data_IF_908179389523
#
_entry.id   IF_908179389523
#
_cell.length_a   1.000
_cell.length_b   1.000
_cell.length_c   1.000
_cell.angle_alpha   90.00
_cell.angle_beta   90.00
_cell.angle_gamma   90.00
#
_symmetry.space_group_name_H-M   'P 1'
#
loop_
_entity.id
_entity.type
_entity.pdbx_description
1 polymer ?
#
# COMPACT_ATOMS: atom_id res chain seq x y z
N UNK A 1 -0.62 14.32 12.81
CA UNK A 1 0.40 13.96 11.62
C UNK A 1 -0.83 14.39 10.50
N UNK A 2 -0.85 14.61 8.93
CA UNK A 2 -1.51 15.22 8.21
C UNK A 2 -1.43 13.08 7.68
N UNK A 3 -2.13 13.02 7.24
CA UNK A 3 -2.32 11.92 5.89
C UNK A 3 -1.16 11.88 4.83
N UNK A 4 -0.64 13.04 4.54
CA UNK A 4 0.67 12.77 3.45
C UNK A 4 1.72 12.77 4.08
N UNK A 5 2.16 12.73 5.85
CA UNK A 5 3.00 12.64 6.85
C UNK A 5 2.97 11.40 6.56
N UNK A 6 2.26 10.77 7.30
CA UNK A 6 1.90 9.07 7.58
C UNK A 6 2.57 8.78 6.62
N UNK A 7 1.72 8.94 5.50
CA UNK A 7 2.25 8.01 3.70
C UNK A 7 3.65 8.27 3.57
N UNK A 8 4.69 9.63 3.76
CA UNK A 8 5.76 9.54 3.60
C UNK A 8 6.18 9.09 4.42
N UNK A 9 6.09 8.84 5.83
CA UNK A 9 6.90 8.14 7.05
C UNK A 9 7.15 6.72 6.52
N UNK A 10 8.71 6.59 7.15
CA UNK A 10 9.08 5.09 7.31
C UNK A 10 8.53 4.12 7.99
N UNK A 11 7.93 3.45 7.75
CA UNK A 11 7.32 2.19 8.16
C UNK A 11 7.88 1.11 9.13
N UNK A 12 8.81 0.27 8.46
CA UNK A 12 9.40 -0.60 9.71
C UNK A 12 10.79 0.04 10.40
N UNK A 13 10.47 -0.41 11.67
CA UNK A 13 10.87 -0.32 12.86
C UNK A 13 11.39 -1.33 13.30
N UNK A 14 12.59 -1.26 14.61
CA UNK A 14 13.32 -2.43 15.07
C UNK A 14 13.43 -2.25 16.74
N UNK A 15 13.17 -0.88 17.03
CA UNK A 15 12.75 -0.32 18.42
C UNK A 15 11.94 -1.49 19.56
N UNK A 16 12.61 -1.69 20.54
CA UNK A 16 11.68 -2.33 21.76
C UNK A 16 10.43 -1.98 21.76
N UNK A 17 9.50 -3.24 22.40
CA UNK A 17 8.61 -2.91 22.41
C UNK A 17 8.04 -2.24 23.98
N UNK A 18 7.37 -1.65 24.50
CA UNK A 18 6.63 -1.07 25.58
C UNK A 18 4.98 -1.25 25.85
N UNK A 19 4.44 -1.22 26.78
CA UNK A 19 2.72 -1.45 26.93
C UNK A 19 2.69 -0.15 26.67
N UNK A 20 1.50 -0.14 25.88
CA UNK A 20 0.44 1.29 25.48
C UNK A 20 -0.46 1.53 26.66
N UNK A 21 -0.66 2.44 26.79
CA UNK A 21 -2.11 2.96 27.79
C UNK A 21 -3.57 2.40 27.00
N UNK A 22 -4.31 2.05 27.50
CA UNK A 22 -5.59 1.20 27.48
C UNK A 22 -6.05 1.92 26.02
N UNK A 23 -6.25 3.65 26.64
CA UNK A 23 -6.35 4.54 25.45
C UNK A 23 -6.21 4.29 24.20
N UNK A 24 -4.37 4.46 24.64
CA UNK A 24 -3.91 4.36 22.95
C UNK A 24 -4.05 3.16 22.00
N UNK A 25 -4.28 1.80 22.70
CA UNK A 25 -4.95 0.55 22.25
C UNK A 25 -6.04 0.65 21.54
N UNK A 26 -7.07 1.24 22.31
CA UNK A 26 -8.57 1.57 21.64
C UNK A 26 -8.23 1.95 20.63
N UNK A 27 -8.15 3.61 20.43
CA UNK A 27 -7.20 4.37 19.31
C UNK A 27 -7.00 3.82 18.17
N UNK A 28 -5.77 3.12 18.24
CA UNK A 28 -5.39 1.66 17.44
C UNK A 28 -6.31 1.04 16.73
N UNK A 29 -7.07 0.27 17.70
CA UNK A 29 -8.22 -0.32 17.15
C UNK A 29 -9.68 -0.04 16.67
N UNK A 30 -9.63 1.39 16.80
CA UNK A 30 -11.30 2.15 16.46
C UNK A 30 -10.28 2.60 14.94
N UNK A 31 -9.14 3.16 14.37
CA UNK A 31 -9.01 3.52 13.49
C UNK A 31 -8.68 1.98 12.78
N UNK A 32 -8.01 1.34 12.77
CA UNK A 32 -8.11 0.00 12.65
C UNK A 32 -8.82 -0.81 11.97
N UNK A 33 -9.99 -1.00 12.52
CA UNK A 33 -11.30 -1.60 12.72
C UNK A 33 -12.38 -0.54 11.61
N UNK A 34 -11.98 0.66 11.51
CA UNK A 34 -12.52 1.22 10.28
C UNK A 34 -12.34 0.69 8.66
N UNK A 35 -11.07 -0.06 8.45
CA UNK A 35 -10.83 -0.73 7.09
C UNK A 35 -11.41 -1.54 6.63
N UNK A 36 -12.18 -2.35 7.99
CA UNK A 36 -13.03 -3.53 7.41
C UNK A 36 -13.73 -3.70 8.45
N UNK A 37 -15.19 -2.63 8.62
CA UNK A 37 -15.84 -2.56 10.23
C UNK A 37 -16.74 -3.90 10.23
N UNK A 38 -16.51 -5.17 9.56
CA UNK A 38 -17.53 -6.18 9.53
C UNK A 38 -17.13 -7.68 10.49
N UNK A 39 -16.01 -6.85 10.70
CA UNK A 39 -14.98 -8.36 10.98
C UNK A 39 -13.66 -7.53 12.52
N UNK A 40 -14.01 -8.40 13.34
CA UNK A 40 -13.10 -8.57 14.63
C UNK A 40 -11.50 -8.09 14.31
N UNK A 41 -10.99 -7.31 15.62
CA UNK A 41 -9.44 -7.44 15.30
C UNK A 41 -9.33 -8.47 16.52
N UNK A 42 -8.12 -9.56 16.76
CA UNK A 42 -7.48 -9.97 17.72
C UNK A 42 -5.92 -9.21 17.82
N UNK A 43 -6.14 -8.78 18.93
CA UNK A 43 -5.19 -8.04 19.70
C UNK A 43 -4.16 -8.62 20.56
N UNK A 44 -3.02 -8.90 20.32
CA UNK A 44 -1.56 -9.41 21.49
C UNK A 44 -1.29 -8.42 22.02
N UNK A 45 -1.10 -8.07 23.34
CA UNK A 45 -0.68 -7.59 24.31
C UNK A 45 0.17 -7.99 24.90
N UNK A 46 1.25 -7.41 25.58
CA UNK A 46 2.35 -7.22 26.74
C UNK A 46 1.50 -7.16 28.09
N UNK A 47 2.36 -7.38 29.46
CA UNK A 47 1.03 -7.40 30.49
C UNK A 47 1.63 -5.59 30.68
N UNK A 48 0.58 -4.85 30.95
CA UNK A 48 0.48 -3.28 31.16
C UNK A 48 0.39 -2.96 32.32
N UNK A 49 -0.02 -1.69 32.73
CA UNK A 49 -0.07 -1.34 34.15
C UNK A 49 -1.90 -1.44 34.63
N UNK A 50 -2.65 -1.28 33.57
CA UNK A 50 -4.41 -1.40 33.69
C UNK A 50 -4.76 -2.55 33.21
N UNK A 51 -3.98 -3.70 32.64
CA UNK A 51 -4.69 -4.43 31.92
C UNK A 51 -3.16 -5.74 31.61
N UNK A 52 -3.79 -6.75 31.81
CA UNK A 52 -3.08 -8.31 31.77
C UNK A 52 -2.91 -8.75 30.28
N UNK A 53 -1.66 -8.81 29.95
CA UNK A 53 -1.16 -9.43 28.78
C UNK A 53 -2.34 -10.57 27.90
N UNK A 54 -2.25 -10.61 26.45
CA UNK A 54 -3.01 -11.65 26.67
C UNK A 54 -3.72 -11.54 25.10
N UNK A 55 -4.23 -12.12 24.08
CA UNK A 55 -4.82 -12.31 23.37
C UNK A 55 -6.08 -11.77 23.27
N UNK A 56 -6.92 -10.70 23.09
CA UNK A 56 -8.04 -10.10 23.04
C UNK A 56 -8.32 -10.21 21.52
N UNK A 57 -10.56 -9.78 21.76
CA UNK A 57 -10.95 -10.00 20.57
C UNK A 57 -11.60 -8.23 20.73
N UNK A 58 -11.51 -7.62 19.85
CA UNK A 58 -11.90 -5.97 19.53
C UNK A 58 -13.33 -6.10 18.39
N UNK A 59 -14.13 -5.76 19.01
CA UNK A 59 -15.98 -5.47 18.22
C UNK A 59 -16.27 -4.53 17.81
N UNK A 60 -15.64 -3.36 18.15
CA UNK A 60 -15.93 -1.90 17.57
C UNK A 60 -16.14 -1.45 19.12
N UNK A 61 -16.82 -1.92 20.17
CA UNK A 61 -17.33 -1.29 21.24
C UNK A 61 -16.18 -1.58 22.37
N UNK A 62 -15.56 -3.12 22.81
CA UNK A 62 -14.85 -3.21 23.98
C UNK A 62 -13.48 -4.02 23.20
N UNK A 63 -12.73 -4.48 24.11
CA UNK A 63 -11.59 -5.50 24.43
C UNK A 63 -11.86 -6.40 25.20
N UNK A 64 -12.27 -7.58 24.39
CA UNK A 64 -12.74 -8.67 25.08
C UNK A 64 -11.66 -9.80 25.00
N UNK A 65 -10.95 -9.83 26.49
CA UNK A 65 -9.90 -11.05 26.93
C UNK A 65 -9.91 -12.17 26.37
N UNK A 66 -9.34 -13.12 25.34
CA UNK A 66 -9.69 -14.28 24.92
C UNK A 66 -8.45 -15.60 26.12
N UNK A 67 -7.62 -15.20 26.29
CA UNK A 67 -6.65 -15.87 26.66
C UNK A 67 -5.55 -15.14 27.59
N UNK A 68 -5.12 -15.26 28.69
CA UNK A 68 -3.98 -14.51 28.92
C UNK A 68 -2.60 -15.38 29.44
N UNK A 69 -2.58 -16.75 28.10
CA UNK A 69 -1.63 -17.51 28.38
C UNK A 69 -0.34 -17.29 26.94
N UNK A 70 -0.77 -16.37 26.16
CA UNK A 70 0.37 -16.18 25.09
C UNK A 70 0.34 -14.32 25.38
N UNK A 71 1.19 -13.59 25.33
CA UNK A 71 1.26 -12.65 25.56
C UNK A 71 2.74 -12.05 23.93
N UNK A 72 2.47 -10.99 24.01
CA UNK A 72 3.44 -10.24 22.84
C UNK A 72 4.84 -10.09 23.56
N UNK A 73 5.99 -9.64 22.77
CA UNK A 73 6.64 -9.28 23.52
C UNK A 73 7.55 -7.92 22.54
N UNK A 74 6.25 -7.13 22.19
CA UNK A 74 6.31 -6.33 21.40
C UNK A 74 4.97 -5.22 21.97
N UNK A 75 5.24 -4.00 21.31
CA UNK A 75 4.08 -3.26 21.86
C UNK A 75 2.61 -3.64 22.19
N UNK A 76 2.39 -3.96 21.11
CA UNK A 76 1.41 -4.58 20.80
C UNK A 76 1.34 -5.79 19.06
N UNK A 77 0.23 -6.37 18.66
CA UNK A 77 0.31 -7.17 17.28
C UNK A 77 -1.47 -7.25 17.07
N UNK A 78 -1.49 -7.12 16.18
CA UNK A 78 -2.68 -6.61 15.25
C UNK A 78 -3.47 -7.78 14.35
N UNK A 79 -4.15 -8.15 14.32
CA UNK A 79 -4.83 -9.40 13.08
C UNK A 79 -6.16 -9.02 13.12
N UNK A 80 -6.35 -8.99 11.68
CA UNK A 80 -7.70 -8.84 11.23
C UNK A 80 -8.63 -10.60 11.25
N UNK A 81 -9.52 -10.70 11.99
CA UNK A 81 -10.70 -11.77 11.67
C UNK A 81 -10.04 -12.15 10.34
N UNK A 82 -9.90 -13.71 10.45
CA UNK A 82 -9.90 -14.41 9.36
C UNK A 82 -9.47 -16.19 10.04
N UNK A 83 -10.33 -16.35 9.06
CA UNK A 83 -10.91 -17.92 9.14
C UNK A 83 -10.42 -18.75 8.16
N UNK A 84 -9.80 -19.79 8.32
CA UNK A 84 -8.86 -21.05 7.70
C UNK A 84 -9.53 -21.97 7.26
N UNK A 85 -9.60 -21.54 5.51
CA UNK A 85 -10.23 -22.87 4.97
C UNK A 85 -9.39 -23.29 3.95
N UNK A 86 -9.40 -24.31 2.92
CA UNK A 86 -8.39 -24.62 2.05
C UNK A 86 -8.01 -23.70 1.49
N UNK A 87 -8.51 -22.93 0.78
CA UNK A 87 -7.88 -21.88 0.48
C UNK A 87 -8.61 -20.65 0.90
N UNK A 88 -8.24 -19.43 0.97
CA UNK A 88 -8.46 -17.78 0.95
C UNK A 88 -8.86 -17.44 0.08
N UNK A 89 -10.31 -16.37 -0.12
CA UNK A 89 -10.87 -15.90 -1.23
C UNK A 89 -9.97 -14.57 -0.76
N UNK A 90 -9.55 -14.20 -2.21
CA UNK A 90 -9.48 -12.78 -2.54
C UNK A 90 -9.76 -11.56 -1.46
N UNK A 91 -11.19 -11.66 -1.56
CA UNK A 91 -12.02 -10.68 -0.97
C UNK A 91 -11.54 -10.57 0.59
N UNK A 92 -10.62 -11.22 1.27
CA UNK A 92 -10.47 -11.65 2.44
C UNK A 92 -8.90 -11.05 2.22
N UNK A 93 -8.32 -11.67 1.52
CA UNK A 93 -6.91 -11.32 1.49
C UNK A 93 -6.61 -9.86 1.42
N UNK A 94 -7.86 -9.40 0.63
CA UNK A 94 -7.65 -7.89 0.06
C UNK A 94 -7.71 -6.60 1.72
N UNK A 95 -9.05 -7.44 2.69
CA UNK A 95 -9.60 -6.89 3.63
C UNK A 95 -7.74 -7.21 4.57
N UNK A 96 -7.35 -8.09 4.76
CA UNK A 96 -5.59 -8.12 5.67
C UNK A 96 -5.11 -6.89 5.09
N UNK A 97 -5.07 -6.65 4.04
CA UNK A 97 -4.31 -5.60 3.66
C UNK A 97 -4.62 -4.34 3.76
N UNK A 98 -5.83 -4.21 3.50
CA UNK A 98 -6.80 -3.04 3.85
C UNK A 98 -6.27 -2.48 5.64
N UNK A 99 -6.71 -3.63 6.42
CA UNK A 99 -6.65 -3.25 8.23
C UNK A 99 -5.33 -2.87 8.18
N UNK A 100 -3.74 -3.73 7.71
CA UNK A 100 -2.45 -3.42 7.80
C UNK A 100 -2.32 -2.14 7.50
N UNK A 101 -2.51 -1.44 6.12
CA UNK A 101 -2.28 -0.11 6.23
C UNK A 101 -2.84 1.10 7.07
N UNK A 102 -3.97 0.91 7.33
CA UNK A 102 -4.29 1.47 8.33
C UNK A 102 -3.86 1.74 9.20
N UNK A 103 -3.56 0.08 10.15
CA UNK A 103 -2.71 0.53 11.36
C UNK A 103 -1.30 0.98 10.82
N UNK A 104 -0.26 0.41 10.00
CA UNK A 104 0.47 1.32 10.03
C UNK A 104 0.42 2.65 9.88
N UNK A 105 -0.67 3.16 9.39
CA UNK A 105 -0.32 4.56 9.23
C UNK A 105 -1.33 5.71 10.62
N UNK A 106 -2.10 4.73 11.49
CA UNK A 106 -2.42 5.16 13.16
C UNK A 106 -1.25 4.79 13.96
N UNK A 107 -0.46 3.94 13.67
CA UNK A 107 0.95 3.76 14.58
C UNK A 107 1.50 4.41 14.58
N UNK A 108 2.06 5.03 12.78
CA UNK A 108 2.95 5.83 12.62
C UNK A 108 2.49 7.38 12.97
N UNK A 109 1.16 8.31 12.59
CA UNK A 109 0.80 8.97 14.11
C UNK A 109 0.41 9.02 14.87
N UNK A 110 0.54 8.06 15.21
CA UNK A 110 1.51 8.06 17.08
C UNK A 110 3.15 8.03 17.35
N UNK A 111 3.46 8.37 16.55
CA UNK A 111 5.45 7.95 16.74
C UNK A 111 5.77 6.59 16.68
N UNK A 112 4.82 6.00 16.80
CA UNK A 112 5.10 4.28 16.72
C UNK A 112 5.63 3.79 15.32
N UNK A 113 5.63 3.06 15.32
CA UNK A 113 6.21 1.64 14.28
C UNK A 113 5.85 0.57 13.90
N UNK A 114 5.37 -0.15 12.43
CA UNK A 114 5.01 -1.38 12.49
C UNK A 114 6.78 -2.01 11.57
N UNK A 115 6.72 -3.53 12.44
CA UNK A 115 7.40 -4.54 12.00
C UNK A 115 6.57 -5.20 11.26
N UNK A 116 6.36 -5.87 10.18
CA UNK A 116 5.47 -6.87 9.44
C UNK A 116 7.09 -8.23 9.04
N UNK A 117 6.09 -9.15 9.95
CA UNK A 117 7.47 -10.06 9.46
C UNK A 117 6.70 -11.31 8.93
N UNK A 118 7.06 -11.77 7.88
CA UNK A 118 6.66 -12.93 6.92
C UNK A 118 6.15 -14.33 7.39
N UNK A 119 6.52 -14.32 8.52
CA UNK A 119 6.24 -15.59 9.28
C UNK A 119 4.83 -15.89 10.13
N UNK A 120 3.12 -16.63 9.57
CA UNK A 120 2.76 -17.43 10.26
C UNK A 120 3.28 -16.92 11.53
N UNK A 121 2.55 -17.00 12.86
CA UNK A 121 2.69 -16.76 14.21
C UNK A 121 2.04 -17.91 15.05
N UNK A 122 2.72 -19.10 14.49
CA UNK A 122 1.81 -20.44 14.72
C UNK A 122 1.72 -20.64 16.36
N UNK A 123 2.16 -20.31 17.30
CA UNK A 123 2.07 -20.35 18.49
C UNK A 123 0.39 -19.22 19.15
N UNK A 124 0.68 -18.53 18.83
CA UNK A 124 -0.73 -17.46 18.92
C UNK A 124 -1.76 -18.03 17.94
N UNK A 125 -1.46 -18.75 17.08
CA UNK A 125 -3.15 -19.62 16.45
C UNK A 125 -3.16 -20.48 16.71
N UNK A 126 -2.19 -21.30 17.42
CA UNK A 126 -2.38 -22.99 17.88
C UNK A 126 -3.30 -22.12 19.82
N UNK A 127 -2.62 -21.09 20.06
CA UNK A 127 -3.28 -20.46 21.53
C UNK A 127 -4.63 -20.30 21.05
N UNK A 128 -4.99 -19.10 20.25
CA UNK A 128 -6.50 -19.04 20.23
C UNK A 128 -7.43 -19.90 19.62
N UNK A 129 -7.06 -20.84 18.75
CA UNK A 129 -7.98 -21.81 18.72
C UNK A 129 -8.00 -22.86 19.47
N UNK A 130 -7.37 -22.87 20.46
CA UNK A 130 -7.58 -23.87 21.79
C UNK A 130 -8.37 -22.87 22.36
N UNK A 131 -8.36 -21.89 22.47
CA UNK A 131 -9.33 -21.01 23.59
C UNK A 131 -10.87 -20.25 23.18
N UNK A 132 -10.77 -20.70 21.51
CA UNK A 132 -12.25 -20.26 20.84
C UNK A 132 -12.49 -21.63 20.08
N UNK A 133 -12.16 -22.52 20.00
CA UNK A 133 -12.77 -23.97 18.98
C UNK A 133 -12.83 -23.46 17.73
N UNK A 134 -12.50 -22.51 17.27
CA UNK A 134 -12.43 -22.11 15.64
C UNK A 134 -11.06 -21.97 15.47
N UNK A 135 -11.01 -22.22 14.03
CA UNK A 135 -9.93 -22.06 13.35
C UNK A 135 -9.46 -20.85 12.45
N UNK A 136 -9.04 -20.24 13.46
CA UNK A 136 -8.91 -18.92 12.87
C UNK A 136 -7.43 -18.81 13.01
N UNK A 137 -7.12 -17.99 11.65
CA UNK A 137 -5.49 -17.92 11.17
C UNK A 137 -4.91 -16.57 11.47
N UNK A 138 -3.73 -15.94 11.76
CA UNK A 138 -2.44 -14.95 11.63
C UNK A 138 -1.94 -15.42 10.26
N UNK A 139 -1.83 -14.65 9.34
CA UNK A 139 -1.56 -14.80 7.86
C UNK A 139 0.08 -14.64 7.90
N UNK A 140 0.22 -13.90 8.85
CA UNK A 140 1.96 -13.18 8.96
C UNK A 140 1.67 -12.55 10.43
N UNK A 141 2.93 -11.89 10.51
CA UNK A 141 3.06 -11.74 12.22
C UNK A 141 3.25 -9.90 11.84
N UNK A 142 2.53 -9.13 13.00
CA UNK A 142 2.16 -7.51 12.56
C UNK A 142 3.14 -7.31 13.78
N UNK A 143 3.86 -6.74 14.04
CA UNK A 143 4.62 -6.26 15.25
C UNK A 143 4.00 -4.66 15.43
N UNK A 144 3.79 -3.55 16.41
CA UNK A 144 3.61 -2.59 16.65
C UNK A 144 4.95 -2.34 17.51
N UNK A 145 6.08 -1.05 17.47
CA UNK A 145 6.96 -1.10 18.28
C UNK A 145 7.58 0.49 18.23
N UNK A 146 8.64 0.88 19.07
CA UNK A 146 9.34 2.10 19.27
C UNK A 146 9.43 2.28 17.65
N UNK A 147 9.76 3.45 17.45
CA UNK A 147 10.18 4.13 16.36
C UNK A 147 12.21 3.72 16.14
N UNK A 148 12.60 3.53 15.18
CA UNK A 148 14.40 3.78 15.46
C UNK A 148 14.59 5.23 14.86
N UNK A 149 14.72 6.12 15.41
CA UNK A 149 14.83 7.58 15.45
C UNK A 149 16.84 7.53 14.60
N UNK A 150 16.98 8.18 13.47
CA UNK A 150 18.17 8.20 12.85
C UNK A 150 18.07 7.82 11.16
N UNK A 151 18.01 8.41 10.22
CA UNK A 151 18.66 8.27 9.35
C UNK A 151 17.80 8.87 8.15
N UNK A 152 18.06 10.37 7.56
CA UNK A 152 17.65 10.62 6.66
C UNK A 152 18.72 10.58 5.29
N UNK A 153 18.30 10.17 3.86
CA UNK A 153 19.39 10.52 2.95
C UNK A 153 18.81 11.67 2.51
N UNK A 154 19.76 13.13 1.64
CA UNK A 154 19.89 13.81 1.22
C UNK A 154 19.52 13.98 -0.27
N UNK A 155 18.75 14.39 -1.07
CA UNK A 155 18.44 14.14 -2.49
C UNK A 155 19.51 14.84 -3.32
N UNK A 156 20.16 14.11 -4.00
CA UNK A 156 21.33 14.76 -5.14
C UNK A 156 20.80 16.01 -5.56
N UNK A 157 22.08 17.01 -5.16
CA UNK A 157 21.82 17.92 -5.93
C UNK A 157 21.65 18.33 -7.53
N UNK A 158 21.68 17.41 -8.64
CA UNK A 158 22.26 17.14 -10.18
C UNK A 158 21.25 16.15 -10.75
N UNK A 159 19.93 16.69 -10.86
CA UNK A 159 18.91 15.84 -11.65
C UNK A 159 19.00 15.33 -13.19
N UNK A 160 18.92 14.60 -13.84
CA UNK A 160 19.48 14.15 -14.87
C UNK A 160 17.82 14.68 -15.80
N UNK A 161 18.50 15.38 -16.89
CA UNK A 161 18.01 15.73 -18.37
C UNK A 161 17.39 14.46 -19.17
N UNK A 162 16.02 14.46 -19.22
CA UNK A 162 15.63 14.04 -20.07
C UNK A 162 14.59 14.31 -20.95
N UNK A 163 14.19 13.91 -22.45
CA UNK A 163 13.23 14.09 -23.12
C UNK A 163 12.26 13.40 -23.02
N UNK A 164 10.90 13.42 -23.13
CA UNK A 164 9.69 12.56 -23.06
C UNK A 164 9.13 12.23 -24.04
N UNK A 165 9.17 10.85 -24.14
CA UNK A 165 8.63 10.71 -25.50
C UNK A 165 7.15 10.30 -25.64
N UNK A 166 6.63 10.24 -26.98
CA UNK A 166 5.34 10.34 -26.92
C UNK A 166 4.69 9.36 -26.42
N UNK A 167 3.32 9.73 -25.85
CA UNK A 167 2.51 8.12 -24.95
C UNK A 167 2.65 8.75 -23.55
N UNK A 168 4.16 9.08 -22.88
CA UNK A 168 4.33 9.05 -21.57
C UNK A 168 4.10 10.83 -20.95
N UNK A 169 3.22 10.56 -20.05
CA UNK A 169 2.90 11.73 -19.19
C UNK A 169 3.24 11.99 -17.77
N UNK A 170 4.22 13.03 -17.47
CA UNK A 170 4.39 13.24 -16.27
C UNK A 170 2.98 14.01 -15.43
N UNK A 171 2.80 13.36 -14.16
CA UNK A 171 2.29 13.75 -13.18
C UNK A 171 2.04 15.00 -12.26
N UNK A 172 1.39 15.87 -11.71
CA UNK A 172 1.50 16.38 -11.41
C UNK A 172 2.42 16.20 -10.03
N UNK A 173 3.30 17.02 -9.58
CA UNK A 173 3.82 16.86 -8.01
C UNK A 173 3.07 17.48 -6.81
N UNK A 174 2.24 16.40 -6.01
CA UNK A 174 1.85 16.80 -5.25
C UNK A 174 2.55 17.90 -3.74
N UNK A 175 1.78 18.75 -3.50
CA UNK A 175 2.87 20.14 -2.28
C UNK A 175 3.29 19.26 -1.42
N UNK A 176 3.46 17.72 -0.90
CA UNK A 176 3.34 17.17 -0.25
C UNK A 176 5.09 16.32 0.26
N UNK A 177 5.15 16.31 -1.33
CA UNK A 177 6.51 16.29 -1.78
C UNK A 177 7.59 17.06 -2.48
N UNK A 178 7.10 18.18 -2.30
CA UNK A 178 7.33 19.18 -3.38
C UNK A 178 8.91 19.06 -2.40
N UNK A 179 9.06 19.22 -0.92
CA UNK A 179 10.55 19.33 0.15
C UNK A 179 10.32 18.72 1.49
N UNK A 180 10.57 17.16 1.69
CA UNK A 180 10.48 16.65 2.72
C UNK A 180 11.15 17.54 3.77
N UNK A 181 12.14 18.27 3.52
CA UNK A 181 13.54 18.61 4.52
C UNK A 181 12.49 20.03 5.50
N UNK A 182 11.51 21.20 4.24
CA UNK A 182 10.80 22.00 4.48
C UNK A 182 9.54 22.09 5.00
N UNK A 183 8.86 20.91 4.92
CA UNK A 183 7.46 20.47 5.18
C UNK A 183 7.60 19.82 6.17
N UNK A 184 8.15 19.20 7.28
CA UNK A 184 8.31 19.13 8.57
C UNK A 184 8.02 20.40 9.16
N UNK A 185 6.76 20.24 10.13
CA UNK A 185 6.20 21.90 10.42
C UNK A 185 5.75 23.02 9.40
N UNK A 186 5.35 22.47 7.90
CA UNK A 186 4.42 23.78 7.04
C UNK A 186 3.33 23.05 6.75
N UNK A 187 3.64 22.13 6.42
CA UNK A 187 2.32 21.16 5.51
C UNK A 187 1.11 20.90 6.42
N UNK A 188 0.28 21.96 6.42
CA UNK A 188 -1.00 21.42 7.36
C UNK A 188 -1.78 20.33 6.70
N UNK A 189 -1.79 19.54 5.48
CA UNK A 189 -2.13 18.61 5.06
C UNK A 189 -3.81 18.27 5.46
N UNK A 190 -4.16 16.92 5.52
CA UNK A 190 -5.43 16.77 6.05
C UNK A 190 -5.68 15.82 7.44
N UNK A 191 -5.45 15.69 7.85
CA UNK A 191 -5.52 14.69 9.51
C UNK A 191 -5.88 14.06 9.16
N UNK A 192 -5.06 12.94 9.58
CA UNK A 192 -4.98 11.33 9.44
C UNK A 192 -6.28 10.48 9.57
N UNK A 193 -6.57 11.28 10.91
CA UNK A 193 -8.03 10.40 11.63
C UNK A 193 -9.48 11.33 10.95
N UNK A 194 -8.85 12.33 10.01
CA UNK A 194 -10.23 13.02 9.31
C UNK A 194 -10.43 11.72 7.55
N UNK A 195 -9.47 11.40 7.51
CA UNK A 195 -9.30 10.58 5.95
C UNK A 195 -9.68 8.97 6.73
N UNK A 196 -9.41 8.83 7.87
CA UNK A 196 -9.97 7.58 8.70
C UNK A 196 -11.61 7.77 8.48
N UNK A 197 -11.85 8.79 9.49
CA UNK A 197 -13.01 8.53 9.75
C UNK A 197 -14.26 9.46 8.38
N UNK A 198 -13.60 9.76 7.74
CA UNK A 198 -14.52 10.73 6.47
C UNK A 198 -14.85 11.55 6.64
N UNK A 199 -14.26 12.85 7.26
CA UNK A 199 -15.05 13.37 8.45
C UNK A 199 -14.54 14.91 6.87
N UNK A 200 -13.91 14.87 6.16
CA UNK A 200 -13.68 15.60 5.10
C UNK A 200 -14.89 16.24 4.51
N UNK A 201 -15.35 17.12 4.47
CA UNK A 201 -17.01 17.46 3.41
C UNK A 201 -16.61 17.24 1.64
N UNK A 202 -17.39 16.42 1.31
CA UNK A 202 -17.59 16.20 -0.18
C UNK A 202 -17.87 16.77 -1.03
N UNK A 203 -16.99 16.58 -1.81
CA UNK A 203 -16.63 17.21 -3.21
C UNK A 203 -16.86 16.49 -4.65
N UNK A 204 -17.26 17.04 -5.70
CA UNK A 204 -17.19 16.62 -6.79
C UNK A 204 -15.54 16.27 -7.19
N UNK A 205 -15.27 15.30 -8.18
CA UNK A 205 -14.12 15.14 -8.95
C UNK A 205 -14.13 16.17 -9.51
N UNK A 206 -12.46 16.73 -9.95
CA UNK A 206 -11.98 17.38 -10.64
C UNK A 206 -11.10 17.04 -11.84
N UNK A 207 -11.93 17.22 -12.83
CA UNK A 207 -11.30 16.82 -14.26
C UNK A 207 -10.62 17.36 -15.36
N UNK A 208 -10.13 19.04 -14.55
CA UNK A 208 -9.81 19.55 -14.95
C UNK A 208 -8.41 19.65 -15.22
N UNK A 209 -7.65 19.05 -14.11
CA UNK A 209 -6.44 18.58 -13.53
C UNK A 209 -5.97 17.47 -13.15
N UNK A 210 -4.88 17.15 -13.74
CA UNK A 210 -4.23 15.33 -12.98
C UNK A 210 -3.50 15.60 -11.84
N UNK A 211 -3.79 16.54 -11.16
CA UNK A 211 -3.42 16.59 -9.62
C UNK A 211 -3.84 15.87 -8.72
N UNK A 212 -5.58 15.34 -8.81
CA UNK A 212 -6.43 14.49 -8.35
C UNK A 212 -6.00 12.89 -8.49
N UNK A 213 -5.59 12.77 -9.62
CA UNK A 213 -4.91 11.46 -9.97
C UNK A 213 -3.73 11.19 -9.32
N UNK A 214 -3.27 12.31 -9.68
CA UNK A 214 -1.62 12.17 -9.14
C UNK A 214 -1.51 11.44 -7.50
N UNK A 215 -2.49 12.45 -6.74
CA UNK A 215 -2.45 12.29 -5.67
C UNK A 215 -2.67 10.79 -5.30
N UNK A 216 -3.87 9.93 -5.58
CA UNK A 216 -4.40 8.72 -5.76
C UNK A 216 -3.37 8.06 -5.99
N UNK A 217 -2.70 8.09 -7.28
CA UNK A 217 -1.81 6.85 -7.77
C UNK A 217 -0.49 6.64 -6.96
N UNK A 218 -0.26 8.13 -6.16
CA UNK A 218 1.07 8.34 -5.41
C UNK A 218 0.56 7.58 -4.13
N UNK A 219 -0.62 7.95 -3.58
CA UNK A 219 -1.29 7.51 -2.21
C UNK A 219 -1.37 5.83 -2.50
N UNK A 220 -1.46 5.40 -3.81
CA UNK A 220 -1.36 3.95 -3.86
C UNK A 220 -0.22 3.31 -4.07
N UNK A 221 0.72 3.77 -4.67
CA UNK A 221 2.14 2.82 -5.41
C UNK A 221 3.11 3.95 -5.27
N UNK A 222 3.00 5.23 -4.91
CA UNK A 222 4.51 5.87 -4.83
C UNK A 222 5.42 5.63 -4.32
N UNK A 223 6.50 6.33 -4.38
CA UNK A 223 7.59 5.81 -3.62
C UNK A 223 7.66 6.69 -2.57
N UNK A 224 8.23 6.22 -1.52
CA UNK A 224 8.56 6.78 0.02
C UNK A 224 9.95 6.08 0.14
N UNK A 225 10.48 7.35 0.47
CA UNK A 225 11.90 6.90 1.26
C UNK A 225 12.64 6.06 0.52
N UNK A 226 14.23 6.69 0.17
CA UNK A 226 15.26 5.66 -0.07
C UNK A 226 15.88 5.67 1.33
N UNK A 227 15.21 4.79 2.44
CA UNK A 227 15.65 4.59 3.03
C UNK A 227 16.85 3.51 2.99
N UNK A 228 17.87 3.64 3.03
CA UNK A 228 19.00 2.48 3.28
C UNK A 228 18.83 1.90 4.47
N UNK A 229 18.08 0.75 4.70
CA UNK A 229 17.73 0.05 5.59
C UNK A 229 19.26 -0.38 6.50
N UNK A 230 19.05 0.53 7.65
CA UNK A 230 20.22 1.31 8.44
C UNK A 230 20.69 -0.38 9.26
N UNK A 231 22.01 -0.35 8.13
CA UNK A 231 22.85 -1.09 8.73
C UNK A 231 22.98 -2.86 8.92
N UNK A 232 21.95 -3.43 8.38
CA UNK A 232 21.72 -4.64 7.58
C UNK A 232 22.57 -4.80 6.18
N UNK A 233 23.41 -5.35 6.23
CA UNK A 233 24.54 -5.38 5.04
C UNK A 233 24.52 -4.84 3.81
N UNK A 234 25.49 -5.00 3.57
CA UNK A 234 25.96 -3.84 2.14
C UNK A 234 25.40 -4.09 1.17
N UNK A 235 24.12 -4.61 0.63
CA UNK A 235 23.69 -5.27 -0.50
C UNK A 235 22.09 -4.52 -0.46
N UNK A 236 21.81 -4.39 0.59
CA UNK A 236 20.38 -3.32 0.31
C UNK A 236 20.56 -2.17 0.00
N UNK A 237 21.54 -1.36 -0.10
CA UNK A 237 21.74 0.21 -0.18
C UNK A 237 20.77 0.89 -1.22
N UNK A 238 20.54 0.16 -2.07
CA UNK A 238 19.49 0.67 -2.85
C UNK A 238 17.81 0.04 -3.15
N UNK A 239 17.75 -0.32 -2.00
CA UNK A 239 16.01 -0.54 -2.86
C UNK A 239 15.38 1.43 -2.11
N UNK A 240 13.87 0.89 -3.21
CA UNK A 240 12.72 1.99 -3.21
C UNK A 240 11.75 1.71 -2.15
N UNK A 241 11.13 2.69 -0.98
CA UNK A 241 10.28 2.37 -0.67
C UNK A 241 9.14 2.78 -0.88
N UNK A 242 8.22 1.75 -0.79
CA UNK A 242 6.63 2.62 -1.33
C UNK A 242 5.89 3.36 0.14
N UNK A 243 4.99 3.83 -0.33
CA UNK A 243 3.49 4.85 0.54
C UNK A 243 3.02 3.60 1.38
N UNK A 244 2.94 2.16 0.74
CA UNK A 244 2.53 0.79 1.96
C UNK A 244 3.61 -0.07 2.03
N UNK A 245 4.02 -0.84 2.96
CA UNK A 245 5.09 -2.00 3.37
C UNK A 245 4.89 -2.93 2.20
N UNK A 246 5.63 -3.26 1.93
CA UNK A 246 5.88 -4.76 0.61
C UNK A 246 6.37 -5.69 1.05
N UNK A 247 6.06 -6.54 1.52
CA UNK A 247 6.68 -8.07 2.29
C UNK A 247 7.94 -8.42 1.04
N UNK A 248 9.11 -8.85 1.48
CA UNK A 248 9.90 -8.55 0.87
C UNK A 248 11.08 -7.30 -0.49
N UNK A 249 9.85 -5.97 0.08
CA UNK A 249 10.14 -5.42 -1.31
C UNK A 249 10.28 -5.20 -2.34
N UNK A 250 8.62 -6.67 -2.63
CA UNK A 250 8.71 -7.26 -4.01
C UNK A 250 7.39 -6.65 -4.96
N UNK A 251 6.55 -5.10 -4.50
CA UNK A 251 6.37 -4.34 -4.67
C UNK A 251 5.20 -5.09 -6.40
N UNK A 252 4.46 -5.98 -5.80
CA UNK A 252 3.38 -6.93 -7.04
C UNK A 252 2.47 -6.14 -7.17
N UNK A 253 2.18 -4.60 -7.10
CA UNK A 253 0.64 -4.10 -7.58
C UNK A 253 0.99 -3.53 -8.81
N UNK A 254 0.36 -3.03 -9.83
CA UNK A 254 0.59 -2.24 -10.87
C UNK A 254 -0.82 -1.52 -11.46
N UNK A 255 -0.88 -0.38 -10.84
CA UNK A 255 -2.07 0.43 -11.12
C UNK A 255 -2.28 0.57 -12.60
N UNK A 256 -3.28 0.33 -13.15
CA UNK A 256 -3.87 0.65 -14.31
C UNK A 256 -4.93 1.95 -14.34
N UNK A 257 -4.69 2.69 -14.99
CA UNK A 257 -5.69 4.09 -15.02
C UNK A 257 -6.65 4.02 -16.34
N UNK A 258 -7.84 3.82 -16.13
CA UNK A 258 -8.47 3.64 -17.56
C UNK A 258 -9.24 5.11 -17.14
N UNK A 259 -9.32 6.09 -18.17
CA UNK A 259 -9.57 7.05 -18.50
C UNK A 259 -10.73 7.43 -19.97
N UNK A 260 -12.02 7.93 -19.63
CA UNK A 260 -12.50 8.44 -20.28
C UNK A 260 -12.74 9.81 -20.59
N UNK A 261 -12.69 10.77 -19.54
CA UNK A 261 -12.70 12.22 -19.77
C UNK A 261 -11.60 12.74 -18.42
N UNK A 262 -10.69 13.36 -19.17
CA UNK A 262 -9.51 13.77 -18.54
C UNK A 262 -8.99 15.32 -19.28
N UNK A 263 -8.84 16.26 -19.13
CA UNK A 263 -8.54 17.83 -19.95
C UNK A 263 -7.50 17.39 -20.61
N UNK A 264 -6.03 16.69 -19.78
CA UNK A 264 -5.16 16.83 -19.99
C UNK A 264 -4.88 15.30 -20.69
N UNK A 265 -5.15 14.53 -20.80
CA UNK A 265 -4.97 12.93 -21.01
C UNK A 265 -6.25 12.69 -21.93
N UNK A 266 -5.59 11.96 -23.01
CA UNK A 266 -6.50 11.64 -24.21
C UNK A 266 -7.41 10.41 -23.75
N UNK A 267 -8.62 9.86 -24.02
CA UNK A 267 -9.18 9.18 -24.00
C UNK A 267 -8.35 7.37 -23.99
N UNK A 268 -8.47 6.41 -23.23
CA UNK A 268 -7.56 5.25 -23.43
C UNK A 268 -7.17 4.19 -22.37
N UNK A 269 -6.10 3.54 -21.93
CA UNK A 269 -5.77 2.55 -20.86
C UNK A 269 -4.15 3.33 -20.42
N UNK A 270 -3.49 3.65 -19.45
CA UNK A 270 -2.66 3.98 -18.63
C UNK A 270 -2.05 3.35 -17.93
N UNK A 271 -0.45 2.72 -17.99
CA UNK A 271 0.04 2.18 -16.57
C UNK A 271 0.85 3.18 -15.82
N UNK A 272 0.48 3.49 -14.25
CA UNK A 272 1.17 4.07 -13.60
C UNK A 272 2.54 3.60 -13.45
N UNK A 273 3.11 4.43 -13.38
CA UNK A 273 4.88 4.09 -13.06
C UNK A 273 5.26 4.81 -11.27
N UNK A 274 5.40 4.38 -10.45
CA UNK A 274 6.22 5.44 -9.37
C UNK A 274 7.45 5.62 -9.47
N UNK A 275 8.16 4.96 -9.60
CA UNK A 275 9.65 4.85 -10.02
C UNK A 275 10.02 5.66 -11.62
N UNK A 276 10.32 6.75 -11.38
CA UNK A 276 10.48 7.55 -13.01
C UNK A 276 11.87 6.91 -13.97
N UNK A 277 12.49 8.06 -14.69
CA UNK A 277 13.28 7.65 -15.30
C UNK A 277 15.17 7.86 -14.76
N UNK A 278 14.68 8.45 -13.22
CA UNK A 278 16.17 8.74 -12.24
C UNK A 278 15.70 7.76 -10.84
N UNK A 279 16.76 6.79 -10.88
CA UNK A 279 16.68 6.04 -9.62
C UNK A 279 17.10 6.37 -8.94
N UNK A 280 18.10 7.76 -8.61
CA UNK A 280 17.97 8.46 -7.69
C UNK A 280 17.92 9.85 -7.70
N UNK A 281 17.43 10.09 -8.37
CA UNK A 281 17.30 12.00 -8.39
C UNK A 281 15.35 11.73 -8.21
N UNK A 282 14.59 12.32 -7.05
CA UNK A 282 13.38 12.14 -7.60
C UNK A 282 13.14 13.47 -8.66
N UNK A 283 13.89 13.87 -9.30
CA UNK A 283 13.66 15.51 -10.03
C UNK A 283 14.02 14.62 -11.40
N UNK A 284 13.53 14.96 -12.32
CA UNK A 284 14.17 15.12 -13.87
C UNK A 284 13.85 16.82 -14.53
N UNK A 285 14.80 17.15 -15.55
CA UNK A 285 14.66 18.32 -15.52
C UNK A 285 14.51 17.75 -17.15
N UNK A 286 12.72 18.96 -17.41
CA UNK A 286 12.05 18.74 -18.87
C UNK A 286 11.65 20.23 -19.23
N UNK A 287 12.04 20.78 -20.47
CA UNK A 287 12.39 22.12 -20.82
C UNK A 287 13.01 23.24 -19.73
N UNK A 288 14.15 22.78 -19.11
CA UNK A 288 14.53 23.61 -17.99
C UNK A 288 13.31 23.44 -17.03
N UNK A 289 12.44 23.17 -16.70
CA UNK A 289 11.56 23.04 -15.46
C UNK A 289 11.93 21.88 -14.21
N UNK A 290 11.94 21.89 -13.38
CA UNK A 290 12.17 20.67 -12.20
C UNK A 290 10.83 19.66 -12.57
N UNK A 291 10.78 18.87 -12.74
CA UNK A 291 9.53 17.46 -12.50
C UNK A 291 9.60 16.62 -11.52
N UNK A 292 8.81 16.30 -10.62
CA UNK A 292 8.74 15.00 -9.95
C UNK A 292 9.00 13.83 -11.00
N UNK A 293 9.61 12.46 -11.13
CA UNK A 293 9.73 11.83 -11.41
C UNK A 293 9.00 10.63 -11.47
N UNK A 294 7.53 10.59 -11.45
CA UNK A 294 6.15 9.95 -11.87
C UNK A 294 5.87 10.38 -12.86
N UNK A 295 5.02 9.48 -13.54
CA UNK A 295 4.20 9.47 -14.30
C UNK A 295 2.92 8.06 -15.02
N UNK A 296 2.51 8.82 -15.80
CA UNK A 296 1.73 7.26 -17.06
C UNK A 296 1.90 7.26 -18.24
N UNK A 297 1.49 6.08 -18.41
CA UNK A 297 2.06 5.75 -19.93
C UNK A 297 0.87 5.10 -20.62
N UNK A 298 0.69 6.05 -21.72
CA UNK A 298 -0.80 5.18 -22.30
C UNK A 298 -0.02 3.93 -23.28
N UNK A 299 -0.60 2.69 -22.91
CA UNK A 299 -0.29 1.39 -23.92
C UNK A 299 -1.62 1.20 -24.83
N UNK A 300 -3.07 1.81 -24.96
CA UNK A 300 -4.01 1.25 -25.63
C UNK A 300 -4.75 2.57 -25.50
N UNK A 301 -5.10 2.82 -26.27
CA UNK A 301 -6.57 3.68 -27.58
C UNK A 301 -8.40 3.27 -27.49
N UNK A 302 -8.21 2.05 -26.46
CA UNK A 302 -9.20 1.06 -26.82
C UNK A 302 -10.67 2.10 -26.27
N UNK A 303 -11.83 1.50 -26.29
CA UNK A 303 -12.83 1.89 -25.60
C UNK A 303 -13.40 0.86 -24.45
N UNK A 304 -13.32 1.45 -23.68
CA UNK A 304 -13.34 -0.08 -22.55
C UNK A 304 -15.18 0.35 -21.45
N UNK A 305 -15.40 1.74 -21.31
CA UNK A 305 -16.06 2.62 -20.50
C UNK A 305 -17.24 0.98 -20.57
N UNK A 306 -18.20 1.34 -21.50
CA UNK A 306 -19.69 0.20 -21.25
C UNK A 306 -19.18 -1.18 -20.65
N UNK A 307 -18.38 -1.98 -21.32
CA UNK A 307 -17.94 -3.51 -20.76
C UNK A 307 -17.68 -3.08 -19.81
N UNK A 308 -17.42 -2.56 -19.07
CA UNK A 308 -16.51 -2.21 -17.50
C UNK A 308 -17.57 -1.52 -16.68
N UNK A 309 -18.49 -0.72 -17.27
CA UNK A 309 -19.53 -0.78 -16.68
C UNK A 309 -20.97 -2.01 -16.18
N UNK A 310 -21.19 -2.18 -17.73
CA UNK A 310 -22.17 -3.46 -17.57
C UNK A 310 -21.57 -4.54 -16.32
N UNK A 311 -20.14 -4.88 -17.06
CA UNK A 311 -19.61 -6.22 -16.19
C UNK A 311 -19.20 -6.28 -14.69
N UNK A 312 -19.25 -4.81 -14.37
CA UNK A 312 -19.04 -4.34 -12.77
C UNK A 312 -20.09 -3.82 -11.97
N UNK A 313 -20.60 -3.38 -12.69
CA UNK A 313 -21.97 -2.94 -12.21
C UNK A 313 -21.36 -1.43 -11.45
N UNK A 314 -20.54 -0.76 -11.99
CA UNK A 314 -20.14 0.41 -11.92
C UNK A 314 -20.48 1.57 -12.75
N UNK A 315 -20.07 2.65 -12.09
CA UNK A 315 -20.55 4.05 -13.18
C UNK A 315 -19.44 5.19 -13.05
N UNK A 316 -18.32 5.17 -13.98
CA UNK A 316 -17.12 6.59 -14.25
C UNK A 316 -17.71 7.37 -14.77
N UNK A 317 -17.21 8.71 -14.76
CA UNK A 317 -17.11 9.88 -15.70
C UNK A 317 -16.08 9.88 -16.21
N UNK A 318 -15.05 9.73 -15.04
CA UNK A 318 -13.93 10.71 -15.91
C UNK A 318 -12.63 9.27 -15.98
N UNK A 319 -12.37 8.61 -15.01
CA UNK A 319 -11.57 7.59 -14.60
C UNK A 319 -12.00 6.30 -14.39
N UNK A 320 -10.92 5.32 -14.36
CA UNK A 320 -11.13 4.39 -13.19
C UNK A 320 -9.56 3.90 -13.24
N UNK A 321 -9.64 3.51 -11.87
CA UNK A 321 -8.11 2.97 -11.43
C UNK A 321 -8.61 0.99 -11.59
N UNK A 322 -7.55 0.41 -12.54
CA UNK A 322 -8.05 -1.03 -12.35
C UNK A 322 -6.57 -1.24 -11.37
N UNK A 323 -6.31 -2.07 -10.13
CA UNK A 323 -5.30 -2.74 -9.47
C UNK A 323 -5.07 -3.81 -10.38
N UNK A 324 -4.09 -4.38 -10.87
CA UNK A 324 -3.80 -5.66 -11.07
C UNK A 324 -2.35 -5.91 -10.25
N UNK A 325 -2.13 -7.32 -10.02
CA UNK A 325 -1.33 -8.18 -9.36
C UNK A 325 -0.25 -9.20 -10.13
N UNK A 326 1.01 -8.91 -9.91
CA UNK A 326 2.15 -9.82 -10.70
C UNK A 326 1.95 -11.01 -9.72
N UNK A 327 1.67 -12.25 -9.05
CA UNK A 327 0.97 -13.70 -8.31
C UNK A 327 2.89 -14.21 -8.10
N UNK A 328 3.32 -14.17 -9.56
CA UNK A 328 4.65 -14.62 -9.52
C UNK A 328 5.72 -13.81 -8.47
N UNK A 329 5.84 -12.51 -8.91
CA UNK A 329 6.67 -11.61 -8.26
C UNK A 329 7.02 -12.08 -7.16
N UNK A 330 8.45 -12.60 -6.59
CA UNK A 330 9.27 -12.45 -5.65
C UNK A 330 9.09 -12.46 -4.71
N UNK A 331 8.40 -12.58 -3.63
CA UNK A 331 8.96 -11.82 -1.91
C UNK A 331 10.37 -12.78 -1.89
N UNK A 332 11.75 -12.09 -2.32
CA UNK A 332 12.60 -12.19 -2.26
C UNK A 332 13.82 -11.33 -1.88
N UNK A 333 13.09 -10.79 -0.66
CA UNK A 333 14.68 -10.17 -0.14
C UNK A 333 15.29 -11.81 0.72
N UNK A 334 16.68 -11.54 0.10
CA UNK A 334 17.40 -12.47 0.46
C UNK A 334 16.60 -13.96 -0.54
N UNK A 335 17.23 -13.91 -1.65
CA UNK A 335 18.08 -15.05 -2.37
C UNK A 335 19.58 -14.80 -1.89
N UNK A 336 20.13 -15.87 -1.29
CA UNK A 336 21.37 -15.91 -1.10
C UNK A 336 21.52 -15.64 0.51
N UNK A 337 21.15 -15.83 1.80
CA UNK A 337 21.88 -16.31 2.84
C UNK A 337 21.73 -17.52 2.98
N UNK A 338 22.74 -18.14 3.78
CA UNK A 338 22.70 -19.64 4.20
C UNK A 338 21.96 -19.92 5.52
N UNK A 339 21.14 -19.31 5.99
CA UNK A 339 20.18 -19.16 7.23
C UNK A 339 18.89 -19.67 6.44
N UNK A 340 18.33 -20.76 5.88
CA UNK A 340 17.31 -20.86 5.39
C UNK A 340 15.66 -20.88 5.75
N UNK A 341 15.24 -20.38 5.09
CA UNK A 341 13.83 -20.72 5.00
C UNK A 341 13.00 -19.85 6.07
N UNK A 342 13.07 -18.40 5.54
CA UNK A 342 11.81 -17.64 6.86
C UNK A 342 11.12 -16.80 6.10
N UNK A 343 10.63 -16.94 4.58
CA UNK A 343 9.87 -16.27 3.73
C UNK A 343 8.41 -16.35 4.05
N UNK A 344 7.67 -15.45 3.49
CA UNK A 344 5.59 -15.42 3.91
C UNK A 344 5.33 -16.15 2.76
N UNK A 345 3.91 -17.09 3.00
CA UNK A 345 3.41 -17.82 2.45
C UNK A 345 3.55 -16.63 0.67
N UNK A 346 4.05 -16.82 -0.03
CA UNK A 346 3.84 -16.45 -1.56
C UNK A 346 2.53 -16.28 -1.81
N UNK A 347 1.77 -17.33 -1.85
CA UNK A 347 0.52 -17.51 -2.04
C UNK A 347 -0.38 -16.50 -2.11
N UNK A 348 -0.14 -15.38 -1.12
CA UNK A 348 -1.03 -14.66 -0.98
C UNK A 348 -0.66 -13.56 -0.60
N UNK A 349 0.21 -13.05 -1.03
CA UNK A 349 1.06 -12.01 -0.53
C UNK A 349 0.34 -10.80 -1.62
N UNK A 350 0.90 -10.96 -2.97
CA UNK A 350 0.25 -10.15 -3.44
C UNK A 350 -1.02 -9.46 -3.70
N UNK A 351 -2.53 -10.69 -3.28
CA UNK A 351 -3.57 -9.98 -2.96
C UNK A 351 -3.79 -9.16 -1.69
N UNK A 352 -2.89 -9.09 -0.71
CA UNK A 352 -2.85 -8.62 0.80
C UNK A 352 -2.00 -7.24 0.18
N UNK A 353 -0.62 -7.27 -0.22
CA UNK A 353 -0.30 -6.01 -1.18
C UNK A 353 -1.46 -5.21 -2.34
N UNK A 354 -2.02 -5.53 -2.47
CA UNK A 354 -3.56 -4.88 -3.38
C UNK A 354 -4.55 -4.42 -2.48
N UNK A 355 -4.57 -5.43 -1.15
CA UNK A 355 -5.03 -4.22 -0.33
C UNK A 355 -4.85 -3.11 0.33
N UNK A 356 -3.52 -3.05 0.43
CA UNK A 356 -2.89 -1.81 1.33
C UNK A 356 -2.60 -0.98 0.07
N UNK A 357 -2.35 -1.12 -1.08
CA UNK A 357 -2.75 -0.48 -2.33
C UNK A 357 -3.92 0.56 -2.20
N UNK A 358 -5.21 -0.17 -2.31
CA UNK A 358 -6.33 -0.02 -1.75
C UNK A 358 -6.40 1.03 -1.02
N UNK A 359 -6.09 0.59 -0.12
CA UNK A 359 -6.24 1.61 1.34
C UNK A 359 -5.87 3.08 0.87
N UNK A 360 -4.30 3.13 0.19
CA UNK A 360 -4.02 4.29 -0.13
C UNK A 360 -4.98 5.03 -0.94
N UNK A 361 -5.42 4.47 -1.93
CA UNK A 361 -6.57 4.88 -2.66
C UNK A 361 -7.74 5.71 -2.31
N UNK A 362 -8.11 4.79 -1.14
CA UNK A 362 -9.70 5.11 -0.02
C UNK A 362 -9.42 5.98 0.42
N UNK A 363 -8.04 6.17 1.18
CA UNK A 363 -7.55 7.18 2.50
C UNK A 363 -7.47 8.74 1.56
N UNK A 364 -6.36 8.45 0.31
CA UNK A 364 -6.29 9.81 -0.09
C UNK A 364 -7.63 10.41 -0.77
N UNK A 365 -8.55 9.82 -1.70
CA UNK A 365 -9.82 9.93 -1.65
C UNK A 365 -10.91 10.36 -0.78
N UNK A 366 -10.32 9.89 0.60
CA UNK A 366 -11.45 10.82 1.82
C UNK A 366 -10.67 11.76 2.19
N UNK A 367 -9.08 11.97 1.81
CA UNK A 367 -8.69 13.57 2.25
C UNK A 367 -8.80 14.56 0.85
N UNK A 368 -9.11 14.44 0.00
CA UNK A 368 -9.83 14.51 -0.99
C UNK A 368 -11.20 15.39 -1.34
N UNK A 369 -11.71 14.38 -0.22
CA UNK A 369 -13.44 14.39 -0.02
C UNK A 369 -13.99 13.77 -1.09
N UNK A 370 -13.55 12.79 -2.17
CA UNK A 370 -13.97 12.22 -3.08
C UNK A 370 -15.50 11.41 -2.44
N UNK A 371 -16.31 11.31 -3.38
CA UNK A 371 -17.18 10.32 -3.18
C UNK A 371 -16.20 9.05 -4.07
N UNK A 372 -15.94 7.53 -3.31
CA UNK A 372 -15.32 6.40 -4.39
C UNK A 372 -16.48 5.10 -3.93
N UNK A 373 -16.25 4.50 -5.59
CA UNK A 373 -16.50 3.06 -4.83
C UNK A 373 -15.50 2.04 -5.25
N UNK A 374 -15.64 0.57 -5.24
CA UNK A 374 -14.87 0.19 -5.14
C UNK A 374 -15.42 -1.42 -5.46
N UNK A 375 -15.29 -2.57 -6.39
CA UNK A 375 -15.15 -3.99 -6.27
C UNK A 375 -14.21 -4.75 -6.29
N UNK A 376 -14.03 -5.58 -5.80
CA UNK A 376 -13.16 -6.48 -5.81
C UNK A 376 -13.27 -7.72 -6.24
N UNK A 377 -12.82 -8.12 -7.25
CA UNK A 377 -13.30 -9.67 -8.41
C UNK A 377 -12.96 -10.76 -7.76
N UNK A 378 -13.71 -11.17 -8.06
CA UNK A 378 -14.41 -12.69 -7.37
C UNK A 378 -13.68 -13.86 -8.26
N UNK A 379 -13.51 -13.22 -9.71
CA UNK A 379 -12.87 -14.80 -10.26
C UNK A 379 -11.72 -13.89 -11.10
N UNK A 380 -10.46 -13.44 -10.44
CA UNK A 380 -9.28 -12.62 -10.67
C UNK A 380 -8.60 -13.12 -12.00
N UNK A 381 -9.10 -14.31 -12.17
CA UNK A 381 -8.26 -15.13 -13.55
C UNK A 381 -9.43 -15.69 -14.65
N UNK A 382 -10.39 -14.91 -14.11
CA UNK A 382 -11.04 -15.32 -15.69
C UNK A 382 -10.80 -14.81 -16.79
N UNK A 383 -10.48 -15.16 -18.31
CA UNK A 383 -9.77 -14.85 -19.22
C UNK A 383 -10.15 -13.87 -20.10
N UNK A 384 -12.05 -13.56 -19.56
CA UNK A 384 -12.55 -12.16 -20.19
C UNK A 384 -11.92 -10.55 -19.88
N UNK A 385 -11.67 -11.19 -18.74
CA UNK A 385 -10.35 -9.66 -17.98
C UNK A 385 -9.28 -9.35 -18.37
N UNK A 386 -8.62 -10.40 -19.41
CA UNK A 386 -7.12 -10.54 -19.70
C UNK A 386 -7.73 -9.52 -21.77
N UNK A 387 -8.80 -9.84 -21.97
CA UNK A 387 -9.22 -9.38 -23.33
C UNK A 387 -9.91 -8.12 -22.71
N UNK A 388 -10.87 -7.93 -21.87
CA UNK A 388 -10.94 -6.77 -21.60
C UNK A 388 -10.36 -5.50 -21.35
N UNK A 389 -9.26 -5.34 -21.03
CA UNK A 389 -8.07 -4.48 -20.15
C UNK A 389 -7.42 -4.61 -20.98
N UNK A 390 -7.01 -5.33 -22.21
CA UNK A 390 -6.12 -5.60 -23.41
C UNK A 390 -4.56 -5.90 -22.29
N UNK A 391 -4.62 -6.59 -21.53
CA UNK A 391 -3.17 -7.20 -20.40
C UNK A 391 -2.25 -7.52 -20.82
N UNK A 392 -2.34 -8.09 -21.98
CA UNK A 392 -0.90 -8.82 -22.58
C UNK A 392 -0.05 -7.65 -23.41
N UNK A 393 -0.83 -6.81 -23.81
CA UNK A 393 -0.17 -5.28 -23.89
C UNK A 393 0.35 -4.34 -22.96
N UNK A 394 -0.56 -4.17 -21.95
CA UNK A 394 0.20 -3.56 -21.06
C UNK A 394 1.07 -4.46 -20.34
N UNK A 395 1.49 -5.78 -20.51
CA UNK A 395 2.46 -6.76 -19.62
C UNK A 395 3.96 -6.24 -20.35
N UNK A 396 3.64 -6.24 -22.28
CA UNK A 396 4.75 -6.19 -22.78
C UNK A 396 5.14 -4.79 -22.60
N UNK A 397 4.02 -3.35 -21.98
CA UNK A 397 4.37 -2.15 -21.91
C UNK A 397 5.81 -1.96 -21.10
N UNK A 398 4.86 -2.38 -19.86
CA UNK A 398 5.67 -2.68 -18.50
C UNK A 398 7.30 -3.16 -18.58
N UNK A 399 7.75 -4.28 -19.20
CA UNK A 399 8.47 -4.93 -19.46
C UNK A 399 9.65 -4.26 -19.93
N UNK A 400 9.21 -3.60 -21.13
CA UNK A 400 9.89 -2.83 -22.53
C UNK A 400 10.20 -1.49 -21.63
N UNK A 401 9.44 -1.02 -21.27
CA UNK A 401 9.59 0.64 -20.19
C UNK A 401 10.71 -0.31 -18.79
N UNK A 402 10.61 -1.09 -18.31
CA UNK A 402 11.03 -1.54 -17.22
C UNK A 402 13.12 -1.81 -17.86
N UNK A 403 13.21 -2.05 -19.30
CA UNK A 403 14.87 -2.05 -20.09
C UNK A 403 14.78 -0.31 -20.55
N UNK A 404 13.92 0.28 -20.14
CA UNK A 404 14.28 1.98 -20.74
C UNK A 404 14.98 2.28 -19.43
N UNK A 405 14.32 2.18 -18.45
CA UNK A 405 14.92 3.00 -17.62
C UNK A 405 16.53 2.99 -16.54
N UNK A 406 16.73 4.07 -16.56
CA UNK A 406 18.13 4.54 -16.36
C UNK A 406 18.40 4.64 -15.35
N UNK A 407 19.63 3.76 -14.35
CA UNK A 407 20.22 3.92 -13.30
C UNK A 407 19.42 2.68 -12.41
N UNK A 408 18.43 2.11 -13.13
CA UNK A 408 18.01 1.16 -11.74
C UNK A 408 19.03 0.44 -10.85
N UNK A 409 18.74 0.25 -9.66
CA UNK A 409 19.30 -0.66 -8.96
C UNK A 409 19.15 -1.52 -9.05
N UNK A 410 20.61 -2.48 -8.61
CA UNK A 410 20.83 -3.98 -8.84
C UNK A 410 19.82 -5.19 -8.20
N UNK A 411 18.90 -4.75 -7.21
CA UNK A 411 17.56 -5.07 -6.68
C UNK A 411 16.47 -4.99 -7.05
N UNK A 412 16.44 -3.38 -7.60
CA UNK A 412 14.81 -3.26 -7.99
C UNK A 412 14.43 -4.17 -9.15
N UNK A 413 13.44 -5.16 -9.27
CA UNK A 413 13.16 -5.71 -10.59
C UNK A 413 11.30 -5.06 -11.13
N UNK A 414 12.03 -3.90 -11.74
CA UNK A 414 10.23 -3.07 -12.06
C UNK A 414 9.50 -3.90 -13.26
N UNK A 415 10.34 -5.19 -14.22
CA UNK A 415 9.43 -6.03 -15.33
C UNK A 415 9.08 -6.75 -14.72
N UNK A 416 7.56 -7.75 -15.14
CA UNK A 416 7.15 -8.27 -14.71
C UNK A 416 7.51 -9.90 -14.62
N UNK A 417 7.14 -10.81 -14.11
CA UNK A 417 7.69 -12.00 -13.69
C UNK A 417 6.48 -13.30 -14.04
N UNK A 418 5.25 -12.82 -13.93
CA UNK A 418 3.70 -13.69 -14.12
C UNK A 418 3.17 -12.77 -14.93
N UNK A 419 1.69 -13.35 -14.84
CA UNK A 419 0.94 -12.11 -15.42
C UNK A 419 0.26 -11.13 -15.13
N UNK A 420 -0.18 -9.99 -15.30
CA UNK A 420 -1.28 -9.22 -14.24
C UNK A 420 -2.70 -10.07 -14.04
N UNK A 421 -3.03 -9.89 -12.78
CA UNK A 421 -4.11 -10.61 -13.08
C UNK A 421 -4.78 -9.34 -12.12
N UNK A 422 -5.72 -9.00 -12.75
CA UNK A 422 -6.84 -8.09 -12.01
C UNK A 422 -8.15 -7.99 -10.94
N UNK A 423 -7.50 -7.38 -9.37
CA UNK A 423 -7.87 -7.57 -8.52
C UNK A 423 -9.18 -6.69 -8.24
N UNK A 424 -8.98 -5.43 -7.97
CA UNK A 424 -9.92 -4.61 -7.82
C UNK A 424 -10.02 -2.97 -8.78
N UNK A 425 -11.07 -2.55 -9.28
CA UNK A 425 -11.83 -1.56 -9.45
C UNK A 425 -11.84 -0.85 -8.91
N UNK A 426 -11.63 1.03 -8.85
CA UNK A 426 -11.43 1.83 -7.82
C UNK A 426 -11.93 2.94 -8.52
N UNK A 427 -12.93 3.39 -8.41
CA UNK A 427 -14.02 4.29 -8.84
C UNK A 427 -14.29 5.71 -8.10
N UNK A 428 -13.63 6.71 -7.76
CA UNK A 428 -13.96 7.88 -7.62
C UNK A 428 -15.28 8.78 -8.03
N UNK A 429 -16.16 9.56 -7.60
CA UNK A 429 -17.13 9.69 -7.99
C UNK A 429 -17.57 11.43 -7.28
#
# INVERSE_FOLDING_TARGET
MSLQECLASRKDCSGKGRPLMMREVLDICNSTHQAAPSRNLFIILPDGEDYTGGIYRYDKKELNLITDKTKSEFTMEVYPELIWRETINTKELIRVGLTWQYLSLKVGSMGLGVSQRARVPKKQNKSLNSSTNQKYVFLYSLAVRERDHDIRIEDSLNPPRKEIDEGIYLLDTPACYKDRALYENTYQGVPLDNAIFETVEKRKPDYSSLNQLSQLLWACEGENDHATHGNRDALEKNGFGRVHASGCAGYAVYPIVIVENLVDLQKGAYIYNPVGFSALNRWILVDNNLKYDHFIQKYTSGEFKTEIEELFDINFTDYVILLCIDREKPCSGFMHSKIGKIFMNSEYWADVEAGMALAGLQLQANALGLQWEKKILSNSDDPKYRELFNLDLAEQTINEMALNLVNLPKNEKLSLKGNLTPIVLFSPK
#
